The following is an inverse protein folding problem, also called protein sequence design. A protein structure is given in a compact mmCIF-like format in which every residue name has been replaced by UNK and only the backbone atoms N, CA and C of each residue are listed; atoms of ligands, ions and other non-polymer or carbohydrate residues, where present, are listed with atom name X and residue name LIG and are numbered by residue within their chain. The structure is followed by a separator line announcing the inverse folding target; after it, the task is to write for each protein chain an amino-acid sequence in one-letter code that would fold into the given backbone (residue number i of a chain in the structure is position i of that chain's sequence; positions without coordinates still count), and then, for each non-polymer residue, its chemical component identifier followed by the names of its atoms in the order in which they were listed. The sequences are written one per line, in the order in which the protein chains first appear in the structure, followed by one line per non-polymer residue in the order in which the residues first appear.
data_IF_402233451362
#
_entry.id   IF_402233451362
#
_cell.length_a   1.000
_cell.length_b   1.000
_cell.length_c   1.000
_cell.angle_alpha   90.00
_cell.angle_beta   90.00
_cell.angle_gamma   90.00
#
_symmetry.space_group_name_H-M   'P 1'
#
loop_
_entity.id
_entity.type
_entity.pdbx_description
1 polymer ?
#
# COMPACT_ATOMS: atom_id res chain seq x y z
N UNK A 1 10.32 -26.29 10.50
CA UNK A 1 9.51 -26.27 9.54
C UNK A 1 8.75 -24.80 10.74
N UNK A 2 9.27 -24.05 10.23
CA UNK A 2 8.37 -22.17 11.15
C UNK A 2 6.98 -22.91 11.08
N UNK A 3 6.23 -22.49 12.13
CA UNK A 3 4.64 -22.58 12.26
C UNK A 3 4.43 -21.59 11.23
N UNK A 4 3.05 -21.74 10.63
CA UNK A 4 2.44 -20.80 9.27
C UNK A 4 1.57 -19.65 10.46
N UNK A 5 1.22 -20.26 12.11
CA UNK A 5 1.16 -18.96 12.82
C UNK A 5 1.90 -18.05 13.29
N UNK A 6 3.54 -18.35 13.40
CA UNK A 6 4.30 -17.37 13.48
C UNK A 6 4.84 -16.30 12.16
N UNK A 7 4.56 -17.40 11.15
CA UNK A 7 4.65 -16.22 10.03
C UNK A 7 3.88 -15.26 9.90
N UNK A 8 2.47 -15.63 9.81
CA UNK A 8 1.76 -14.59 10.09
C UNK A 8 1.40 -13.47 11.29
N UNK A 9 2.02 -14.14 12.68
CA UNK A 9 2.36 -12.90 13.57
C UNK A 9 3.46 -12.01 13.11
N UNK A 10 4.78 -12.40 12.76
CA UNK A 10 5.46 -11.72 12.37
C UNK A 10 5.60 -10.84 11.34
N UNK A 11 4.58 -11.01 10.28
CA UNK A 11 3.70 -9.94 9.91
C UNK A 11 3.58 -9.16 9.85
N UNK A 12 2.21 -9.27 10.93
CA UNK A 12 1.31 -8.19 11.31
C UNK A 12 2.60 -7.35 12.30
N UNK A 13 3.26 -8.17 13.31
CA UNK A 13 4.18 -6.95 13.59
C UNK A 13 5.20 -6.10 13.07
N UNK A 14 5.36 -6.46 12.08
CA UNK A 14 6.63 -5.88 11.13
C UNK A 14 5.63 -4.66 10.29
N UNK A 15 4.21 -5.32 9.81
CA UNK A 15 3.73 -4.10 9.30
C UNK A 15 3.33 -3.04 10.22
N UNK A 16 2.81 -3.14 11.66
CA UNK A 16 2.61 -2.15 12.74
C UNK A 16 3.93 -1.82 13.06
N UNK A 17 5.08 -2.00 12.72
CA UNK A 17 6.22 -1.14 13.52
C UNK A 17 6.53 -0.66 11.84
N UNK A 18 6.38 -0.64 11.14
CA UNK A 18 6.21 -0.30 10.33
C UNK A 18 5.37 0.90 9.35
N UNK A 19 4.31 0.64 9.87
CA UNK A 19 3.11 1.29 9.93
C UNK A 19 2.95 2.43 10.71
N UNK A 20 3.95 2.73 11.94
CA UNK A 20 4.23 3.34 12.79
C UNK A 20 5.28 4.51 12.16
N UNK A 21 6.32 4.30 11.15
CA UNK A 21 7.46 4.42 10.40
C UNK A 21 6.43 5.46 9.34
N UNK A 22 5.85 5.22 8.58
CA UNK A 22 5.12 5.62 7.60
C UNK A 22 4.25 6.60 8.39
N UNK A 23 3.40 6.41 9.22
CA UNK A 23 2.46 7.53 9.75
C UNK A 23 2.86 8.50 10.51
N UNK A 24 4.10 8.47 11.12
CA UNK A 24 5.01 9.37 11.37
C UNK A 24 5.53 10.24 10.08
N UNK A 25 6.42 9.41 9.09
CA UNK A 25 6.52 10.26 7.94
C UNK A 25 5.70 10.89 7.17
N UNK A 26 4.04 10.49 7.53
CA UNK A 26 2.98 11.18 6.56
C UNK A 26 2.47 12.26 7.58
N UNK A 27 2.36 12.09 8.86
CA UNK A 27 2.10 13.05 10.05
C UNK A 27 3.08 14.28 9.76
N UNK A 28 4.36 14.10 9.71
CA UNK A 28 5.02 15.28 9.54
C UNK A 28 4.43 16.36 8.30
N UNK A 29 4.41 15.98 7.37
CA UNK A 29 3.59 16.75 6.29
C UNK A 29 1.98 17.30 6.17
N UNK A 30 1.31 16.29 7.12
CA UNK A 30 0.19 16.65 7.16
C UNK A 30 0.40 17.55 8.57
N UNK A 31 1.58 17.90 9.45
CA UNK A 31 1.24 18.82 10.93
C UNK A 31 1.95 20.09 9.88
N UNK A 32 2.97 19.96 9.23
CA UNK A 32 3.35 21.20 8.65
C UNK A 32 2.41 22.07 7.49
N UNK A 33 1.46 21.40 6.69
CA UNK A 33 0.38 21.66 5.96
C UNK A 33 -0.70 22.52 6.99
N UNK A 34 -0.98 21.88 8.03
CA UNK A 34 -1.85 22.62 8.73
C UNK A 34 -1.17 23.75 9.55
N UNK A 35 0.36 23.55 9.95
CA UNK A 35 0.58 25.31 11.01
C UNK A 35 0.80 26.15 9.78
N UNK A 36 1.23 25.61 8.43
CA UNK A 36 1.60 26.67 7.50
C UNK A 36 0.54 27.02 6.26
N UNK A 37 -0.64 26.35 6.51
CA UNK A 37 -1.88 26.45 5.68
C UNK A 37 -1.46 27.93 4.50
N UNK A 38 -1.61 27.25 3.61
CA UNK A 38 -1.98 28.42 2.26
C UNK A 38 -0.21 28.99 1.81
N UNK A 39 0.86 28.19 2.50
CA UNK A 39 2.36 28.70 2.18
C UNK A 39 2.47 28.00 0.74
N UNK A 40 3.11 28.33 -0.20
CA UNK A 40 2.86 27.80 -1.71
C UNK A 40 4.82 26.86 -1.27
N UNK A 41 5.51 27.20 -0.82
CA UNK A 41 6.55 26.03 -0.28
C UNK A 41 6.09 25.15 0.69
N UNK A 42 5.16 25.23 1.41
CA UNK A 42 4.45 24.11 2.04
C UNK A 42 3.54 22.86 1.52
N UNK A 43 3.06 23.40 0.38
CA UNK A 43 2.12 23.08 -0.57
C UNK A 43 3.38 22.24 -1.83
N UNK A 44 4.80 22.65 -1.82
CA UNK A 44 5.43 22.41 -2.68
C UNK A 44 6.16 20.77 -1.43
N UNK A 45 6.36 21.36 -0.60
CA UNK A 45 7.29 20.04 -0.12
C UNK A 45 5.93 18.98 0.36
N UNK A 46 4.87 19.47 0.54
CA UNK A 46 3.72 18.39 0.95
C UNK A 46 3.78 17.37 -0.35
N UNK A 47 3.44 18.04 -1.51
CA UNK A 47 3.89 17.17 -3.32
C UNK A 47 4.63 16.45 -3.13
N UNK A 48 6.00 16.52 -2.60
CA UNK A 48 6.80 16.27 -2.76
C UNK A 48 7.36 14.86 -1.57
N UNK A 49 6.30 15.33 -0.69
CA UNK A 49 6.25 13.97 0.60
C UNK A 49 4.87 13.24 0.35
N UNK A 50 4.18 13.88 -0.76
CA UNK A 50 3.19 12.90 -1.19
C UNK A 50 4.11 11.76 -2.29
N UNK A 51 5.05 12.02 -3.28
CA UNK A 51 5.82 11.47 -4.21
C UNK A 51 7.03 10.24 -3.58
N UNK A 52 7.56 10.77 -2.35
CA UNK A 52 8.86 10.46 -1.60
C UNK A 52 7.90 9.15 -0.73
N UNK A 53 6.51 9.05 -0.50
CA UNK A 53 6.02 7.61 0.26
C UNK A 53 6.06 6.60 -0.40
N UNK A 54 5.74 6.77 -1.73
CA UNK A 54 6.67 5.79 -2.81
C UNK A 54 7.56 4.81 -2.75
N UNK A 55 8.91 6.17 -2.52
CA UNK A 55 9.99 5.47 -2.04
C UNK A 55 10.16 4.92 -0.76
N UNK A 56 9.35 5.28 0.63
CA UNK A 56 9.31 5.05 1.40
C UNK A 56 8.73 3.72 1.83
N UNK A 57 7.75 3.31 1.12
CA UNK A 57 6.89 2.29 1.14
C UNK A 57 7.83 1.31 0.52
N UNK A 58 8.58 1.52 -1.17
CA UNK A 58 9.31 0.44 -0.87
C UNK A 58 10.56 0.24 -0.30
N UNK A 59 11.36 1.04 0.46
CA UNK A 59 12.28 0.98 1.01
C UNK A 59 11.69 0.13 2.23
N UNK A 60 10.60 0.23 2.29
CA UNK A 60 9.60 -0.39 4.10
C UNK A 60 9.87 -1.77 3.52
N UNK A 61 9.13 -2.33 2.29
CA UNK A 61 8.79 -3.80 1.55
C UNK A 61 10.28 -4.14 1.57
N UNK A 62 11.19 -3.74 0.80
CA UNK A 62 12.95 -4.10 0.69
C UNK A 62 12.85 -4.77 2.17
N UNK A 63 12.95 -3.83 2.50
CA UNK A 63 13.33 -4.01 4.55
C UNK A 63 12.71 -5.27 5.17
N UNK A 64 11.61 -5.42 4.83
CA UNK A 64 10.64 -6.28 5.26
C UNK A 64 10.94 -7.78 5.07
N UNK A 65 11.01 -7.55 3.46
CA UNK A 65 11.91 -9.06 3.06
C UNK A 65 13.22 -9.57 3.41
N UNK A 66 14.14 -8.64 3.72
CA UNK A 66 15.60 -8.84 4.16
C UNK A 66 15.19 -9.40 5.51
N UNK A 67 14.63 -8.61 6.78
CA UNK A 67 14.81 -8.53 7.95
C UNK A 67 13.84 -10.21 8.28
N UNK A 68 12.61 -10.21 7.68
CA UNK A 68 11.37 -11.15 7.99
C UNK A 68 11.51 -12.30 7.05
N UNK A 69 12.37 -12.11 6.30
CA UNK A 69 11.60 -13.53 5.31
C UNK A 69 12.80 -14.14 4.52
N UNK A 70 13.98 -13.28 4.96
CA UNK A 70 15.39 -14.18 4.12
C UNK A 70 16.00 -13.88 3.21
N UNK A 71 15.30 -12.83 2.75
CA UNK A 71 15.81 -12.23 1.45
C UNK A 71 14.95 -12.56 0.23
N UNK A 72 13.70 -13.59 0.57
CA UNK A 72 12.93 -14.17 -0.44
C UNK A 72 11.83 -13.74 -0.41
N UNK A 73 10.83 -13.12 -1.25
CA UNK A 73 9.49 -13.21 -0.51
C UNK A 73 8.43 -13.16 -2.10
N UNK A 74 7.20 -13.83 -1.93
CA UNK A 74 6.41 -13.80 -3.21
C UNK A 74 5.42 -12.84 -2.76
N UNK A 75 5.21 -12.59 -3.96
CA UNK A 75 4.32 -11.31 -4.53
C UNK A 75 3.02 -11.02 -3.77
N UNK A 76 2.19 -12.37 -3.00
CA UNK A 76 0.92 -11.90 -2.22
C UNK A 76 1.77 -12.07 -1.16
N UNK A 77 2.81 -12.05 -0.87
CA UNK A 77 3.70 -11.92 0.70
C UNK A 77 3.39 -9.92 0.64
N UNK A 78 4.38 -9.51 -0.16
CA UNK A 78 4.03 -8.23 -0.34
C UNK A 78 3.27 -7.46 -0.29
N UNK A 79 2.62 -7.27 -0.98
CA UNK A 79 1.10 -7.13 -0.99
C UNK A 79 0.37 -7.00 0.14
N UNK A 80 0.09 -8.13 0.65
CA UNK A 80 -0.93 -8.70 1.77
C UNK A 80 -0.16 -7.57 3.11
N UNK A 81 1.21 -7.73 3.29
CA UNK A 81 2.01 -6.93 3.84
C UNK A 81 1.65 -5.16 3.52
N UNK A 82 1.79 -5.13 2.47
CA UNK A 82 1.44 -3.50 1.86
C UNK A 82 0.00 -3.27 2.41
N UNK A 83 -1.18 -4.01 2.27
CA UNK A 83 -2.56 -3.81 2.68
C UNK A 83 -2.50 -3.70 4.67
N UNK A 84 -1.49 -4.57 5.34
CA UNK A 84 -1.17 -4.07 6.40
C UNK A 84 -0.88 -2.76 7.22
N UNK A 85 0.56 -2.47 6.61
CA UNK A 85 1.30 -1.54 6.84
C UNK A 85 0.39 -0.52 6.64
N UNK A 86 -0.57 -0.01 5.51
CA UNK A 86 -1.30 1.08 5.44
C UNK A 86 -2.68 1.01 6.01
N UNK A 87 -2.78 -0.08 6.62
CA UNK A 87 -4.07 -0.24 7.76
C UNK A 87 -3.43 0.51 9.12
N UNK A 88 -1.97 0.23 9.73
CA UNK A 88 -1.90 0.49 10.62
C UNK A 88 -1.26 2.02 10.44
N UNK A 89 -0.83 2.16 9.39
CA UNK A 89 -0.44 3.98 9.27
C UNK A 89 -1.49 4.83 9.32
N UNK A 90 -2.92 4.03 8.44
CA UNK A 90 -4.10 4.95 8.59
C UNK A 90 -4.88 4.70 9.82
N UNK A 91 -4.83 3.89 10.56
CA UNK A 91 -5.43 4.52 11.97
C UNK A 91 -4.70 5.15 12.71
N UNK A 92 -3.17 5.83 12.90
CA UNK A 92 -3.10 6.26 13.50
C UNK A 92 -3.53 7.90 12.73
N UNK A 93 -3.16 7.97 11.78
CA UNK A 93 -3.55 9.34 10.54
C UNK A 93 -5.27 9.68 11.15
N UNK A 94 -6.09 8.62 11.55
CA UNK A 94 -7.35 8.72 11.56
C UNK A 94 -7.03 9.51 12.76
N UNK A 95 -6.85 8.81 14.06
CA UNK A 95 -6.79 9.55 14.86
C UNK A 95 -6.27 11.16 15.25
N UNK A 96 -5.18 11.55 14.39
CA UNK A 96 -4.94 12.95 13.97
C UNK A 96 -5.78 13.64 13.33
N UNK A 97 -6.27 13.03 12.36
CA UNK A 97 -7.71 13.70 11.23
C UNK A 97 -9.21 14.17 12.14
N UNK A 98 -9.24 13.30 13.26
CA UNK A 98 -10.39 13.33 13.82
C UNK A 98 -9.96 14.32 14.88
N UNK A 99 -8.58 14.78 15.66
CA UNK A 99 -8.69 16.16 16.58
C UNK A 99 -8.70 16.99 15.39
N UNK A 100 -7.83 17.00 14.67
CA UNK A 100 -8.13 18.29 13.78
C UNK A 100 -9.99 18.82 13.35
N UNK A 101 -10.78 17.61 13.09
CA UNK A 101 -12.15 17.77 12.59
C UNK A 101 -13.02 18.41 13.64
N UNK A 102 -12.64 17.89 14.97
CA UNK A 102 -13.47 17.93 15.86
C UNK A 102 -12.88 18.92 16.87
N UNK A 103 -11.92 19.30 17.12
CA UNK A 103 -11.47 20.58 17.74
C UNK A 103 -10.45 21.39 17.21
N UNK A 104 -9.59 21.25 16.54
CA UNK A 104 -8.74 21.82 16.24
C UNK A 104 -9.30 22.72 14.81
N UNK A 105 -9.66 22.83 13.83
CA UNK A 105 -10.84 22.83 12.91
C UNK A 105 -12.09 22.26 12.38
N UNK A 106 -13.29 22.72 13.36
CA UNK A 106 -13.94 22.03 12.68
C UNK A 106 -15.10 22.82 11.96
N UNK A 107 -14.68 23.34 11.55
CA UNK A 107 -15.35 24.28 10.06
C UNK A 107 -14.48 23.93 8.86
N UNK A 108 -13.38 23.28 9.12
CA UNK A 108 -12.72 22.91 7.77
C UNK A 108 -13.51 21.62 7.00
N UNK A 109 -14.07 20.71 7.33
CA UNK A 109 -14.64 20.29 6.44
C UNK A 109 -15.95 20.89 5.35
N UNK A 110 -16.43 21.90 6.35
CA UNK A 110 -17.45 22.28 5.65
C UNK A 110 -17.33 23.64 4.65
N UNK A 111 -16.02 24.30 5.32
CA UNK A 111 -15.54 25.01 4.05
C UNK A 111 -14.70 24.36 3.04
N UNK A 112 -14.39 23.48 3.09
CA UNK A 112 -13.93 22.26 1.83
C UNK A 112 -14.91 21.99 1.27
N UNK A 113 -16.24 21.15 1.91
CA UNK A 113 -17.40 21.23 0.98
C UNK A 113 -18.09 22.36 0.31
N UNK A 114 -18.06 23.48 0.90
CA UNK A 114 -18.74 24.58 -0.16
C UNK A 114 -17.94 24.89 -0.98
N UNK A 115 -16.51 24.73 -1.34
CA UNK A 115 -15.67 24.76 -2.53
C UNK A 115 -16.21 24.42 -3.64
N UNK A 116 -16.35 22.70 -3.43
CA UNK A 116 -16.82 21.44 -4.05
C UNK A 116 -18.29 21.89 -4.57
N UNK A 117 -19.01 22.35 -3.84
CA UNK A 117 -20.69 22.48 -4.31
C UNK A 117 -20.57 23.23 -5.36
N UNK A 118 -19.83 24.73 -5.08
CA UNK A 118 -19.42 25.89 -6.23
C UNK A 118 -18.84 25.55 -6.95
N UNK A 119 -17.86 24.33 -7.27
CA UNK A 119 -17.49 24.10 -8.37
C UNK A 119 -18.88 22.89 -9.27
N UNK A 120 -19.27 22.72 -8.45
CA UNK A 120 -20.76 21.74 -9.16
C UNK A 120 -21.38 22.23 -9.57
N UNK A 121 -21.79 23.37 -9.01
CA UNK A 121 -22.65 24.54 -9.73
C UNK A 121 -22.38 25.31 -11.19
N UNK A 122 -20.81 25.31 -10.70
CA UNK A 122 -20.54 25.64 -11.96
C UNK A 122 -20.52 25.12 -13.22
N UNK A 123 -19.82 23.37 -12.74
CA UNK A 123 -20.29 22.43 -13.94
C UNK A 123 -21.47 22.21 -14.22
N UNK A 124 -22.85 23.06 -13.84
CA UNK A 124 -24.23 22.88 -14.11
C UNK A 124 -24.36 21.20 -13.62
N UNK A 125 -24.47 20.63 -12.55
CA UNK A 125 -24.74 19.70 -12.22
C UNK A 125 -26.23 19.65 -12.10
N UNK A 126 -26.94 18.31 -12.20
CA UNK A 126 -28.54 18.49 -12.02
C UNK A 126 -28.89 18.58 -10.44
N UNK A 127 -30.07 19.42 -10.02
CA UNK A 127 -30.50 19.00 -9.05
C UNK A 127 -30.22 18.22 -8.14
N UNK A 128 -30.70 16.51 -9.01
CA UNK A 128 -30.96 15.60 -8.09
C UNK A 128 -29.18 15.11 -7.73
N UNK A 129 -28.02 15.36 -8.59
CA UNK A 129 -26.47 15.51 -8.20
C UNK A 129 -26.46 16.85 -6.81
N UNK A 130 -26.83 17.87 -6.86
CA UNK A 130 -26.69 18.54 -6.38
C UNK A 130 -27.20 18.44 -4.57
N UNK A 131 -27.98 17.42 -4.49
CA UNK A 131 -28.87 17.17 -3.44
C UNK A 131 -28.06 16.42 -2.97
N UNK A 132 -27.45 15.25 -3.66
CA UNK A 132 -26.79 13.76 -3.49
C UNK A 132 -25.32 14.72 -2.59
N UNK A 133 -24.54 15.40 -3.37
CA UNK A 133 -23.82 16.49 -2.49
C UNK A 133 -24.19 16.71 -1.56
N UNK A 134 -25.14 17.52 -1.10
CA UNK A 134 -25.16 18.53 -0.10
C UNK A 134 -25.34 17.27 0.99
N UNK A 135 -26.19 15.89 0.69
CA UNK A 135 -26.30 14.93 1.54
C UNK A 135 -25.21 14.15 2.07
N UNK A 136 -24.24 13.90 1.12
CA UNK A 136 -22.84 13.67 1.50
C UNK A 136 -22.10 14.45 2.19
N UNK A 137 -21.80 15.88 1.58
CA UNK A 137 -21.77 16.74 2.87
C UNK A 137 -21.58 17.04 3.98
N UNK A 138 -22.88 16.62 4.71
CA UNK A 138 -23.77 16.82 5.97
C UNK A 138 -22.93 15.63 7.27
N UNK A 139 -22.36 14.88 6.26
CA UNK A 139 -21.77 13.72 7.16
C UNK A 139 -20.81 13.93 8.29
N UNK A 140 -21.03 13.46 9.36
CA UNK A 140 -20.04 13.45 10.72
C UNK A 140 -18.87 13.50 10.94
N UNK A 141 -17.89 14.25 11.44
CA UNK A 141 -16.31 14.21 11.31
C UNK A 141 -15.76 12.62 11.61
N UNK A 142 -16.49 11.80 12.38
CA UNK A 142 -15.99 10.80 12.48
C UNK A 142 -16.27 9.35 11.00
N UNK A 143 -17.40 9.60 10.55
CA UNK A 143 -18.05 9.02 9.24
C UNK A 143 -16.79 9.64 7.83
N UNK A 144 -16.15 10.90 8.36
CA UNK A 144 -15.07 11.82 7.30
C UNK A 144 -13.77 10.62 7.50
N UNK A 145 -13.73 10.42 8.80
CA UNK A 145 -12.51 9.85 9.27
C UNK A 145 -12.32 8.43 9.17
N UNK A 146 -13.94 8.11 8.96
CA UNK A 146 -13.98 6.38 8.33
C UNK A 146 -13.21 6.48 6.77
N UNK A 147 -13.91 7.19 5.99
CA UNK A 147 -13.56 7.15 4.86
C UNK A 147 -12.11 7.73 4.42
N UNK A 148 -11.72 8.55 5.59
CA UNK A 148 -10.48 8.39 4.99
C UNK A 148 -9.88 7.40 4.88
N UNK A 149 -9.60 6.47 6.32
CA UNK A 149 -8.91 5.20 6.60
C UNK A 149 -9.08 4.05 5.93
N UNK A 150 -9.83 3.97 5.31
CA UNK A 150 -10.83 2.99 4.13
C UNK A 150 -9.98 3.54 2.49
N UNK A 151 -9.82 5.06 2.82
CA UNK A 151 -9.11 5.76 0.92
C UNK A 151 -7.17 5.35 1.49
N UNK A 152 -6.79 5.28 2.50
CA UNK A 152 -5.55 4.88 3.07
C UNK A 152 -5.61 3.47 2.63
N UNK A 153 -6.48 2.47 3.36
CA UNK A 153 -6.06 1.64 3.11
C UNK A 153 -6.05 0.74 1.22
N UNK A 154 -6.99 1.57 0.81
CA UNK A 154 -7.52 1.28 -0.60
C UNK A 154 -6.37 1.31 -1.45
N UNK A 155 -5.85 2.76 -1.13
CA UNK A 155 -4.54 3.36 -1.68
C UNK A 155 -3.24 2.66 -1.91
N UNK A 156 -3.50 2.32 -0.92
CA UNK A 156 -2.01 1.26 -0.21
C UNK A 156 -1.82 0.21 -0.76
N UNK A 157 -3.20 -0.51 -1.26
CA UNK A 157 -3.71 -2.08 -2.16
C UNK A 157 -3.11 -1.44 -3.45
N UNK A 158 -3.21 -0.79 -4.31
CA UNK A 158 -2.62 -0.25 -5.42
C UNK A 158 -1.24 -0.07 -5.70
N UNK A 159 -0.99 0.95 -4.68
CA UNK A 159 -0.12 1.23 -4.46
C UNK A 159 1.01 0.02 -4.80
N UNK A 160 0.89 -0.60 -3.29
CA UNK A 160 1.74 -1.93 -3.24
C UNK A 160 1.12 -3.49 -4.54
N UNK A 161 -0.09 -3.29 -5.19
CA UNK A 161 0.30 -4.04 -6.57
C UNK A 161 1.25 -3.99 -7.27
N UNK A 162 2.03 -2.30 -7.44
CA UNK A 162 2.92 -1.83 -8.02
C UNK A 162 4.24 -1.90 -7.97
N UNK A 163 4.50 -1.96 -6.16
CA UNK A 163 5.28 -2.19 -5.49
C UNK A 163 5.88 -3.60 -5.69
N UNK A 164 5.14 -4.94 -5.60
CA UNK A 164 5.01 -6.19 -5.36
C UNK A 164 6.19 -6.68 -6.27
N UNK A 165 5.76 -6.56 -7.72
CA UNK A 165 6.82 -7.29 -8.84
C UNK A 165 8.29 -6.44 -8.66
N UNK A 166 8.29 -6.00 -7.98
CA UNK A 166 9.50 -4.66 -8.00
C UNK A 166 10.50 -5.39 -6.89
N UNK A 167 10.22 -6.20 -5.56
CA UNK A 167 10.08 -6.27 -4.23
C UNK A 167 10.05 -7.78 -4.31
N UNK A 168 9.34 -8.80 -5.03
CA UNK A 168 9.30 -10.16 -4.84
C UNK A 168 10.46 -10.53 -5.51
N UNK A 169 10.97 -12.04 -4.87
CA UNK A 169 12.40 -12.62 -5.46
C UNK A 169 11.89 -14.01 -5.18
N UNK A 170 12.26 -14.79 -6.14
CA UNK A 170 11.46 -16.40 -5.70
C UNK A 170 12.86 -17.13 -5.71
N UNK A 171 12.86 -18.22 -4.07
CA UNK A 171 14.17 -18.90 -3.81
C UNK A 171 14.94 -19.39 -5.61
N UNK A 172 16.01 -19.46 -5.03
CA UNK A 172 17.01 -20.78 -6.22
C UNK A 172 16.43 -21.56 -6.54
N UNK A 173 16.42 -22.55 -5.04
CA UNK A 173 15.37 -23.92 -4.51
C UNK A 173 14.68 -24.24 -5.67
N UNK A 174 13.49 -23.66 -5.88
CA UNK A 174 12.00 -23.71 -6.62
C UNK A 174 12.43 -23.75 -8.56
N UNK A 175 14.00 -23.52 -8.51
CA UNK A 175 14.18 -23.24 -9.86
C UNK A 175 14.97 -24.83 -10.58
N UNK A 176 15.61 -25.37 -9.18
CA UNK A 176 16.26 -26.45 -9.48
C UNK A 176 15.68 -27.79 -9.94
N UNK A 177 14.16 -27.96 -9.08
CA UNK A 177 13.02 -28.41 -9.13
C UNK A 177 12.93 -28.59 -10.30
N UNK A 178 12.62 -27.58 -10.86
CA UNK A 178 11.84 -27.38 -12.50
C UNK A 178 13.01 -28.14 -13.35
N UNK A 179 14.43 -27.86 -13.34
CA UNK A 179 15.48 -28.48 -13.95
C UNK A 179 15.64 -29.96 -14.33
N UNK A 180 15.52 -30.23 -12.63
CA UNK A 180 15.96 -31.67 -12.52
C UNK A 180 14.68 -32.33 -13.15
N UNK A 181 13.49 -31.81 -13.15
CA UNK A 181 12.17 -32.58 -13.70
C UNK A 181 12.05 -32.69 -15.13
N UNK A 182 13.02 -31.26 -16.30
CA UNK A 182 13.25 -31.31 -17.36
C UNK A 182 14.03 -32.02 -17.79
N UNK A 183 15.05 -32.13 -17.28
CA UNK A 183 16.22 -33.16 -17.50
C UNK A 183 15.63 -34.80 -17.11
N UNK A 184 14.95 -35.08 -16.74
CA UNK A 184 14.35 -36.29 -15.98
C UNK A 184 13.54 -36.87 -17.27
N UNK A 185 13.47 -36.23 -18.22
CA UNK A 185 12.86 -36.75 -19.48
C UNK A 185 13.64 -36.78 -21.03
N UNK A 186 14.48 -36.87 -20.64
CA UNK A 186 15.47 -36.99 -21.81
C UNK A 186 15.34 -38.90 -22.46
N UNK A 187 13.94 -39.74 -22.75
CA UNK A 187 14.26 -41.03 -23.14
C UNK A 187 15.71 -41.69 -23.45
N UNK A 188 15.76 -42.09 -22.84
CA UNK A 188 17.35 -43.08 -23.23
C UNK A 188 17.28 -43.52 -24.35
N UNK A 189 17.85 -43.39 -25.50
CA UNK A 189 18.48 -43.58 -26.52
C UNK A 189 18.91 -45.09 -26.35
N UNK A 190 18.45 -46.21 -26.50
CA UNK A 190 19.35 -47.25 -26.17
C UNK A 190 20.31 -47.02 -27.83
N UNK A 191 21.54 -47.63 -27.32
CA UNK A 191 22.69 -47.36 -28.25
C UNK A 191 23.40 -48.65 -28.45
N UNK A 192 22.07 -49.61 -28.36
CA UNK A 192 22.52 -51.20 -29.04
C UNK A 192 22.25 -51.71 -30.45
N UNK A 193 22.02 -50.39 -31.11
CA UNK A 193 21.36 -51.06 -32.46
C UNK A 193 22.58 -50.88 -33.44
N UNK A 194 23.73 -50.66 -33.19
CA UNK A 194 24.88 -50.90 -34.68
C UNK A 194 25.95 -51.91 -34.48
N UNK A 195 26.02 -53.30 -33.84
CA UNK A 195 27.08 -54.23 -34.56
C UNK A 195 26.68 -55.22 -34.55
N UNK A 196 25.29 -55.86 -35.10
CA UNK A 196 24.91 -56.61 -35.92
C UNK A 196 24.55 -56.93 -38.08
N UNK A 197 26.02 -55.94 -38.14
CA UNK A 197 25.60 -56.56 -39.78
C UNK A 197 26.98 -56.22 -40.11
N UNK A 198 28.53 -57.13 -39.42
CA UNK A 198 29.07 -57.86 -40.17
C UNK A 198 29.34 -59.10 -39.91
N UNK A 199 28.83 -60.13 -40.26
CA UNK A 199 29.24 -61.35 -40.97
C UNK A 199 28.92 -62.26 -41.97
#
# INVERSE_FOLDING_TARGET
MEDIADQIKRKYKYAADYGFILAGYIALFYILDFLFFGNAFVNFLGTLGFWGTIFVCYYLAVRYRDKACGGYIRFGQVWSFGIWLFFFAGLLMAVLYYVRFQFLQPDYLSSQWNEVLLLAEQMKYSKEQMDALMAFGSQTPIQWVFYYLCFYVFGGAILFLLISPMVSRKKLEDNIHVSDQENAYEPYQDKNDSDESKL
#
